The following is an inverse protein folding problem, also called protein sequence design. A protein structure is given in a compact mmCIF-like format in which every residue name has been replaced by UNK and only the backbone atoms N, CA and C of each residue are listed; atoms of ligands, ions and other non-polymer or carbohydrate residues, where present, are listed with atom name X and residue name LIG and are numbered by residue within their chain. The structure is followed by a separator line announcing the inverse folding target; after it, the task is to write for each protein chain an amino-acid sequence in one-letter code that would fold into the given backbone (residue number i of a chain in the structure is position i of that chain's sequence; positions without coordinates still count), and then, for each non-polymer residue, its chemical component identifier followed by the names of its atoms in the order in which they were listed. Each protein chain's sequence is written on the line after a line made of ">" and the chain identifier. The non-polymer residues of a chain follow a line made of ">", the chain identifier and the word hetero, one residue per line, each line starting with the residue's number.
data_IF_682025902388
#
_entry.id   IF_682025902388
#
_cell.length_a   1.000
_cell.length_b   1.000
_cell.length_c   1.000
_cell.angle_alpha   90.00
_cell.angle_beta   90.00
_cell.angle_gamma   90.00
#
_symmetry.space_group_name_H-M   'P 1'
#
loop_
_entity.id
_entity.type
_entity.pdbx_description
1 polymer ?
#
# COMPACT_ATOMS: atom_id res chain seq x y z
N UNK A 1 -3.60 -35.88 -6.40
CA UNK A 1 -3.78 -37.88 -7.03
C UNK A 1 -1.79 -38.04 -6.57
N UNK A 2 -0.89 -37.89 -5.80
CA UNK A 2 -0.10 -38.61 -5.90
C UNK A 2 0.40 -39.88 -6.53
N UNK A 3 1.42 -39.97 -7.31
CA UNK A 3 1.75 -41.42 -7.20
C UNK A 3 2.01 -42.14 -6.26
N UNK A 4 2.12 -43.19 -6.60
CA UNK A 4 2.48 -43.81 -4.86
C UNK A 4 3.08 -44.45 -5.67
N UNK A 5 4.41 -44.22 -5.32
CA UNK A 5 5.70 -44.76 -5.47
C UNK A 5 6.14 -46.29 -4.95
N UNK A 6 5.44 -46.93 -6.00
CA UNK A 6 5.82 -48.28 -5.70
C UNK A 6 7.50 -48.54 -5.39
N UNK A 7 7.73 -48.69 -3.64
CA UNK A 7 8.69 -49.48 -3.56
C UNK A 7 8.98 -50.90 -4.00
N UNK A 8 10.23 -51.12 -5.03
CA UNK A 8 10.18 -52.23 -5.43
C UNK A 8 10.67 -53.46 -4.21
N UNK A 9 9.71 -53.85 -3.93
CA UNK A 9 10.30 -55.15 -2.40
C UNK A 9 10.85 -56.44 -3.36
N UNK A 10 12.17 -56.25 -3.45
CA UNK A 10 12.78 -57.78 -3.92
C UNK A 10 11.96 -58.91 -3.30
N UNK A 11 11.58 -59.96 -4.01
CA UNK A 11 11.26 -61.18 -3.00
C UNK A 11 12.61 -62.01 -2.70
N UNK A 12 12.25 -62.17 -1.66
CA UNK A 12 13.30 -63.02 -0.80
C UNK A 12 12.99 -64.38 -1.05
N UNK A 13 14.31 -65.13 -2.15
CA UNK A 13 14.30 -66.38 -2.18
C UNK A 13 14.95 -67.53 -2.18
N UNK A 14 15.41 -66.83 -0.44
CA UNK A 14 16.03 -67.70 0.42
C UNK A 14 15.60 -67.51 1.94
N UNK A 15 15.81 -68.40 2.93
CA UNK A 15 15.10 -68.31 4.61
C UNK A 15 15.91 -68.04 5.32
N UNK A 16 16.62 -66.98 4.88
CA UNK A 16 17.76 -65.90 5.42
C UNK A 16 16.65 -64.05 5.75
N UNK A 17 17.25 -63.57 6.80
CA UNK A 17 16.88 -62.38 7.50
C UNK A 17 17.46 -61.50 6.27
N UNK A 18 16.04 -60.82 5.66
CA UNK A 18 16.98 -59.79 4.44
C UNK A 18 16.22 -58.61 5.18
N UNK A 19 17.12 -57.28 5.09
CA UNK A 19 17.12 -56.18 5.93
C UNK A 19 16.31 -55.74 4.76
N UNK A 20 15.05 -54.90 4.93
CA UNK A 20 14.56 -54.00 4.27
C UNK A 20 14.99 -52.68 4.28
N UNK A 21 16.34 -52.16 3.67
CA UNK A 21 16.76 -50.81 3.89
C UNK A 21 15.76 -49.53 3.36
N UNK A 22 15.03 -48.90 4.04
CA UNK A 22 14.71 -47.81 3.97
C UNK A 22 14.99 -46.88 3.67
N UNK A 23 15.37 -46.04 2.72
CA UNK A 23 16.73 -44.83 2.49
C UNK A 23 16.18 -43.62 1.94
N UNK A 24 16.50 -42.90 2.11
CA UNK A 24 16.08 -41.64 1.84
C UNK A 24 14.40 -40.86 1.95
N UNK A 25 13.66 -40.67 3.21
CA UNK A 25 12.49 -40.19 3.21
C UNK A 25 12.71 -39.02 3.84
N UNK A 26 11.80 -37.91 3.35
CA UNK A 26 11.71 -36.58 3.36
C UNK A 26 11.50 -36.79 5.54
N UNK A 27 11.95 -35.61 5.97
CA UNK A 27 11.45 -35.48 7.07
C UNK A 27 9.93 -35.33 7.30
N UNK A 28 9.57 -36.44 7.87
CA UNK A 28 8.10 -36.43 8.51
C UNK A 28 8.24 -37.74 9.34
N UNK A 29 6.67 -37.62 9.96
CA UNK A 29 6.22 -39.33 10.63
C UNK A 29 5.92 -40.33 9.30
N UNK A 30 6.61 -41.47 9.88
CA UNK A 30 5.89 -42.79 9.20
C UNK A 30 5.48 -44.04 9.36
N UNK A 31 4.45 -44.30 9.27
CA UNK A 31 4.35 -45.62 9.35
C UNK A 31 4.12 -46.84 8.44
N UNK A 32 4.93 -47.49 9.42
CA UNK A 32 4.85 -48.98 8.62
C UNK A 32 4.08 -50.00 8.86
N UNK A 33 3.24 -50.33 8.15
CA UNK A 33 1.94 -51.40 7.91
C UNK A 33 2.55 -52.71 7.44
N UNK A 34 2.69 -53.67 8.26
CA UNK A 34 2.75 -54.77 8.41
C UNK A 34 1.50 -55.94 8.33
N UNK A 35 1.53 -56.56 6.88
CA UNK A 35 0.20 -57.20 6.96
C UNK A 35 0.48 -58.78 6.29
N UNK A 36 -0.19 -59.70 6.90
CA UNK A 36 0.03 -61.09 6.50
C UNK A 36 -0.67 -60.86 4.58
N UNK A 37 -0.25 -61.82 3.91
CA UNK A 37 -0.24 -61.71 2.38
C UNK A 37 -1.26 -62.80 2.04
N UNK A 38 -0.90 -64.17 2.37
CA UNK A 38 -1.67 -65.23 1.88
C UNK A 38 -2.20 -66.27 3.40
N UNK A 39 -2.03 -65.84 4.18
CA UNK A 39 -2.89 -66.64 5.66
C UNK A 39 -1.44 -67.71 5.98
N UNK A 40 -0.15 -67.62 5.33
CA UNK A 40 0.88 -67.77 6.04
C UNK A 40 1.95 -67.27 6.67
N UNK A 41 3.48 -67.53 6.08
CA UNK A 41 4.28 -66.87 6.28
C UNK A 41 4.84 -65.32 5.35
N UNK A 42 3.77 -65.28 4.58
CA UNK A 42 4.32 -64.31 3.95
C UNK A 42 3.71 -62.84 4.29
N UNK A 43 4.30 -61.93 4.52
CA UNK A 43 3.71 -60.31 5.15
C UNK A 43 3.91 -59.88 3.66
N UNK A 44 3.24 -58.39 3.86
CA UNK A 44 3.48 -57.53 2.76
C UNK A 44 3.77 -56.18 3.94
N UNK A 45 4.84 -55.93 3.65
CA UNK A 45 5.11 -54.18 4.06
C UNK A 45 4.83 -53.17 3.17
N UNK A 46 3.97 -52.65 3.48
CA UNK A 46 3.60 -51.08 3.03
C UNK A 46 3.97 -49.45 3.58
N UNK A 47 4.74 -48.73 3.33
CA UNK A 47 5.29 -47.43 3.74
C UNK A 47 4.33 -46.64 2.82
N UNK A 48 3.64 -45.77 4.30
CA UNK A 48 2.60 -45.35 3.95
C UNK A 48 3.31 -43.63 4.17
N UNK A 49 3.61 -42.96 4.05
CA UNK A 49 3.29 -41.11 3.91
C UNK A 49 2.61 -40.78 5.38
N UNK A 50 2.52 -39.95 6.80
CA UNK A 50 2.00 -39.62 7.33
C UNK A 50 2.11 -38.43 6.86
N UNK A 51 0.49 -38.10 6.33
CA UNK A 51 0.49 -36.22 6.32
C UNK A 51 1.22 -35.83 7.61
N UNK A 52 1.76 -34.97 7.31
CA UNK A 52 2.50 -34.46 8.74
C UNK A 52 1.48 -34.23 9.87
N UNK A 53 1.29 -34.26 10.84
CA UNK A 53 0.03 -34.41 11.81
C UNK A 53 0.76 -33.42 13.00
N UNK A 54 1.62 -32.49 12.62
CA UNK A 54 1.63 -30.58 12.77
C UNK A 54 0.97 -29.78 12.70
N UNK A 55 0.37 -29.57 13.79
CA UNK A 55 -0.73 -28.63 14.08
C UNK A 55 -0.54 -27.24 13.15
N UNK A 56 -1.38 -27.44 11.84
CA UNK A 56 -1.11 -26.30 10.64
C UNK A 56 -0.79 -24.93 11.67
N UNK A 57 0.15 -24.36 10.98
CA UNK A 57 1.20 -22.74 11.13
C UNK A 57 1.22 -21.95 9.97
N UNK A 58 0.73 -20.66 10.92
CA UNK A 58 0.22 -19.40 9.86
C UNK A 58 1.67 -18.27 10.31
N UNK A 59 2.04 -18.17 9.58
CA UNK A 59 3.12 -17.37 8.92
C UNK A 59 2.41 -15.71 8.33
N UNK A 60 2.48 -14.44 8.91
CA UNK A 60 1.99 -13.01 7.73
C UNK A 60 3.25 -12.63 7.32
N UNK A 61 3.99 -12.13 6.31
CA UNK A 61 5.03 -11.28 5.51
C UNK A 61 3.98 -10.33 4.21
N UNK A 62 4.97 -9.18 4.73
CA UNK A 62 4.80 -7.69 3.62
C UNK A 62 5.18 -8.27 2.49
N UNK A 63 4.29 -8.15 1.56
CA UNK A 63 4.76 -8.79 -0.25
C UNK A 63 5.11 -7.52 -0.72
N UNK A 64 3.88 -6.39 -0.87
CA UNK A 64 3.71 -5.20 -2.07
C UNK A 64 3.30 -3.65 -0.40
N UNK A 65 3.63 -3.93 0.54
CA UNK A 65 3.33 -3.16 1.83
C UNK A 65 3.73 -1.19 2.03
N UNK A 66 4.95 -1.03 1.15
CA UNK A 66 5.50 0.62 0.50
C UNK A 66 5.41 0.30 -0.51
N UNK A 67 4.41 1.92 -0.40
CA UNK A 67 3.74 2.53 -1.35
C UNK A 67 3.10 3.87 -1.41
N UNK A 68 3.52 4.61 -2.63
CA UNK A 68 2.35 5.92 -2.72
C UNK A 68 0.98 5.95 -2.34
N UNK A 69 0.63 6.44 -1.62
CA UNK A 69 -1.10 6.48 -1.26
C UNK A 69 -1.81 7.14 -2.86
N UNK A 70 -0.61 7.89 -3.46
CA UNK A 70 -1.52 8.56 -4.86
C UNK A 70 -2.29 9.41 -4.89
N UNK A 71 -3.18 10.29 -5.34
CA UNK A 71 -4.30 11.41 -5.46
C UNK A 71 -5.59 11.07 -5.16
N UNK A 72 -5.58 9.68 -5.69
CA UNK A 72 -7.60 10.02 -5.29
C UNK A 72 -7.55 8.14 -5.85
N UNK A 73 -8.56 8.04 -4.98
CA UNK A 73 -9.16 6.27 -5.48
C UNK A 73 -8.77 5.56 -3.92
N UNK A 74 -8.31 4.36 -4.49
CA UNK A 74 -7.31 3.55 -3.46
C UNK A 74 -6.08 2.84 -4.05
N UNK A 75 -5.13 2.23 -2.95
CA UNK A 75 -4.17 1.59 -3.52
C UNK A 75 -4.38 0.06 -2.78
N UNK A 76 -3.66 -0.68 -3.03
CA UNK A 76 -3.98 -2.05 -2.53
C UNK A 76 -2.45 -2.59 -2.55
N UNK A 77 -2.21 -2.17 -0.91
CA UNK A 77 -1.15 -2.83 0.01
C UNK A 77 -1.74 -4.19 0.28
N UNK A 78 -0.23 -5.28 -0.09
CA UNK A 78 -0.44 -6.57 0.00
C UNK A 78 -0.17 -7.36 0.67
N UNK A 79 -0.64 -8.33 1.87
CA UNK A 79 0.29 -9.35 2.60
C UNK A 79 0.16 -10.73 2.75
N UNK A 80 1.28 -11.54 2.70
CA UNK A 80 1.20 -12.85 2.05
C UNK A 80 1.13 -13.68 3.81
N UNK A 81 -0.21 -14.32 3.67
CA UNK A 81 -0.06 -15.38 4.87
C UNK A 81 0.07 -16.76 4.32
N UNK A 82 1.48 -17.33 4.99
CA UNK A 82 1.98 -18.94 4.65
C UNK A 82 0.58 -19.93 5.42
N UNK A 83 0.87 -21.04 5.43
CA UNK A 83 0.43 -22.17 6.19
C UNK A 83 1.40 -23.27 5.96
N UNK A 84 1.75 -23.78 6.74
CA UNK A 84 2.68 -25.13 6.72
C UNK A 84 1.83 -26.26 7.62
N UNK A 85 2.39 -27.07 8.18
CA UNK A 85 2.17 -27.95 8.78
C UNK A 85 0.87 -28.84 8.06
N UNK A 86 0.38 -29.76 8.74
CA UNK A 86 -1.22 -30.21 8.06
C UNK A 86 -1.69 -29.07 6.91
N UNK A 87 -2.32 -29.57 6.00
CA UNK A 87 -3.11 -29.50 5.21
C UNK A 87 -4.36 -29.49 4.73
N UNK A 88 -4.73 -30.80 5.25
CA UNK A 88 -5.80 -31.37 5.09
C UNK A 88 -7.05 -31.36 5.01
N UNK A 89 -6.91 -30.43 6.64
CA UNK A 89 -8.61 -29.51 6.59
C UNK A 89 -8.76 -28.15 6.42
N UNK A 90 -9.24 -27.33 6.79
CA UNK A 90 -9.39 -25.88 6.59
C UNK A 90 -9.26 -25.31 7.52
N UNK A 91 -8.45 -24.16 7.99
CA UNK A 91 -7.82 -23.03 8.86
C UNK A 91 -8.03 -22.01 8.50
N UNK A 92 -8.15 -21.39 9.83
CA UNK A 92 -8.12 -19.61 9.00
C UNK A 92 -7.81 -18.75 10.63
N UNK A 93 -7.78 -17.61 9.82
CA UNK A 93 -7.26 -16.40 11.36
C UNK A 93 -7.99 -14.99 10.90
N UNK A 94 -7.92 -14.16 12.42
CA UNK A 94 -8.95 -13.16 12.16
C UNK A 94 -7.57 -12.10 11.57
N UNK A 95 -7.96 -10.86 10.91
CA UNK A 95 -6.78 -10.00 11.18
C UNK A 95 -6.97 -8.41 11.11
N UNK A 96 -6.27 -7.89 11.66
CA UNK A 96 -6.70 -6.05 12.29
C UNK A 96 -5.38 -5.56 11.78
N UNK A 97 -5.71 -4.27 11.32
CA UNK A 97 -4.85 -3.30 10.75
C UNK A 97 -4.65 -2.31 12.20
N UNK A 98 -3.39 -1.62 12.61
CA UNK A 98 -3.10 -0.78 13.55
C UNK A 98 -2.17 0.32 13.22
N UNK A 99 -2.07 1.83 12.82
CA UNK A 99 -1.17 2.63 13.01
C UNK A 99 0.42 2.22 14.05
N UNK A 100 1.55 2.59 13.65
CA UNK A 100 2.95 2.36 14.11
C UNK A 100 3.63 3.12 13.61
N UNK A 101 4.78 3.31 14.75
CA UNK A 101 5.72 3.76 14.12
C UNK A 101 5.64 5.29 14.52
N UNK A 102 6.43 6.23 14.18
CA UNK A 102 6.55 7.93 14.39
C UNK A 102 5.28 8.55 13.65
N UNK A 103 5.07 8.26 12.57
CA UNK A 103 3.62 8.62 12.12
C UNK A 103 2.69 7.29 12.11
N UNK A 104 1.72 7.07 12.64
CA UNK A 104 0.79 6.30 12.40
C UNK A 104 -0.19 6.72 12.21
N UNK A 105 0.04 5.95 10.41
CA UNK A 105 -1.16 5.78 9.90
C UNK A 105 -2.95 5.33 10.99
N UNK A 106 -3.90 6.12 10.56
CA UNK A 106 -5.22 6.49 11.31
C UNK A 106 -6.31 5.20 10.46
N UNK A 107 -7.53 5.95 10.66
CA UNK A 107 -9.01 4.98 10.16
C UNK A 107 -8.98 5.50 8.65
N UNK A 108 -8.49 6.94 8.46
CA UNK A 108 -8.98 7.54 7.37
C UNK A 108 -8.45 7.51 6.15
N UNK A 109 -7.01 6.81 6.25
CA UNK A 109 -6.12 6.20 5.50
C UNK A 109 -6.39 4.32 4.71
N UNK A 110 -7.48 3.95 5.37
CA UNK A 110 -8.19 2.61 4.98
C UNK A 110 -9.48 3.08 4.56
N UNK A 111 -9.66 1.84 3.63
CA UNK A 111 -11.02 1.56 3.65
C UNK A 111 -11.73 0.24 4.03
N UNK A 112 -10.86 -0.45 5.23
CA UNK A 112 -11.26 -1.17 5.86
C UNK A 112 -9.50 -1.88 6.55
N UNK A 113 -10.12 -1.83 8.24
CA UNK A 113 -8.84 -2.37 8.75
C UNK A 113 -9.13 -4.02 9.21
N UNK A 114 -10.01 -4.34 8.87
CA UNK A 114 -9.98 -6.04 9.48
C UNK A 114 -10.31 -6.88 8.71
N UNK A 115 -10.51 -8.35 8.87
CA UNK A 115 -10.96 -8.96 8.27
C UNK A 115 -10.74 -10.70 8.43
N UNK A 116 -10.70 -12.23 7.92
CA UNK A 116 -10.57 -13.06 8.06
C UNK A 116 -9.68 -13.50 7.02
N UNK A 117 -8.70 -14.49 7.14
CA UNK A 117 -7.92 -15.11 6.20
C UNK A 117 -8.88 -16.73 6.29
N UNK A 118 -9.11 -17.34 5.08
CA UNK A 118 -9.76 -18.35 5.57
C UNK A 118 -8.34 -19.52 4.42
N UNK A 119 -8.17 -20.22 4.58
CA UNK A 119 -7.74 -21.51 3.97
C UNK A 119 -8.42 -23.23 3.73
N UNK A 120 -8.93 -23.05 2.23
CA UNK A 120 -9.54 -24.33 2.42
C UNK A 120 -8.06 -25.36 2.52
N UNK A 121 -9.11 -26.94 2.29
CA UNK A 121 -7.76 -27.65 2.66
C UNK A 121 -7.18 -27.67 1.10
N UNK A 122 -5.74 -28.28 1.29
CA UNK A 122 -4.59 -28.32 0.70
C UNK A 122 -3.93 -26.93 0.17
N UNK A 123 -4.57 -25.55 0.65
CA UNK A 123 -3.99 -24.03 0.60
C UNK A 123 -3.06 -24.17 1.66
N UNK A 124 -1.72 -23.70 0.65
CA UNK A 124 -0.70 -23.21 1.11
C UNK A 124 -0.30 -21.51 1.87
N UNK A 125 -1.11 -20.62 1.31
CA UNK A 125 -0.72 -19.25 0.82
C UNK A 125 -2.17 -18.86 0.75
N UNK A 126 -2.22 -17.29 1.17
CA UNK A 126 -3.37 -16.53 1.24
C UNK A 126 -3.19 -15.29 1.26
N UNK A 127 -3.64 -14.38 0.29
CA UNK A 127 -3.06 -12.82 0.11
C UNK A 127 -4.46 -12.16 1.11
N UNK A 128 -3.83 -11.05 2.35
CA UNK A 128 -4.76 -10.21 3.02
C UNK A 128 -4.63 -9.01 2.12
N UNK A 129 -5.30 -8.30 1.53
CA UNK A 129 -5.39 -6.55 1.01
C UNK A 129 -5.79 -6.01 1.89
N UNK A 130 -4.85 -4.83 2.01
CA UNK A 130 -5.24 -3.97 2.71
C UNK A 130 -5.08 -2.32 1.69
N UNK A 131 -6.48 -2.24 1.66
CA UNK A 131 -7.06 -0.86 0.45
C UNK A 131 -6.49 0.46 1.40
N UNK A 132 -5.81 1.09 1.10
CA UNK A 132 -5.23 2.66 1.22
C UNK A 132 -6.33 3.63 0.29
N UNK A 133 -6.63 4.22 1.25
CA UNK A 133 -7.36 6.21 0.18
C UNK A 133 -6.01 6.73 -0.19
N UNK A 134 -6.04 7.12 -1.44
CA UNK A 134 -5.55 7.79 -1.62
C UNK A 134 -6.40 10.05 -1.90
N UNK A 135 -5.55 10.84 -0.81
CA UNK A 135 -5.66 12.21 -1.31
C UNK A 135 -5.20 13.48 -1.80
N UNK A 136 -5.12 14.42 -1.27
CA UNK A 136 -3.91 15.33 -1.76
C UNK A 136 -3.60 16.59 -0.70
N UNK A 137 -3.58 16.21 0.75
CA UNK A 137 -3.03 15.77 1.70
C UNK A 137 -1.54 15.72 1.59
N UNK A 138 -0.96 17.09 2.50
CA UNK A 138 0.53 16.50 2.53
C UNK A 138 0.36 15.78 4.05
N UNK A 139 1.60 15.04 4.03
CA UNK A 139 1.30 14.49 5.11
C UNK A 139 2.91 13.81 5.30
N UNK A 140 3.27 13.03 6.47
CA UNK A 140 4.83 12.45 6.59
C UNK A 140 4.27 10.84 5.72
N UNK A 141 5.30 10.26 5.62
CA UNK A 141 5.31 8.98 5.17
C UNK A 141 4.59 8.48 6.78
N UNK A 142 3.70 7.49 6.32
CA UNK A 142 3.08 6.71 7.40
C UNK A 142 3.31 5.25 7.66
N UNK A 143 3.13 5.12 8.66
CA UNK A 143 2.98 3.06 9.52
C UNK A 143 2.34 2.49 9.91
N UNK A 144 1.87 1.46 9.48
CA UNK A 144 0.76 0.06 9.97
C UNK A 144 1.29 -1.20 9.86
N UNK A 145 0.41 -1.64 10.73
CA UNK A 145 0.95 -3.24 11.28
C UNK A 145 -0.51 -4.11 10.72
N UNK A 146 -0.20 -5.21 10.13
CA UNK A 146 -1.16 -6.03 10.21
C UNK A 146 -0.88 -7.21 11.01
N UNK A 147 -2.01 -7.12 12.11
CA UNK A 147 -2.06 -8.18 12.97
C UNK A 147 -2.41 -9.57 12.70
N UNK A 148 -2.42 -10.63 13.18
CA UNK A 148 -3.22 -11.90 13.00
C UNK A 148 -3.41 -12.13 14.36
N UNK A 149 -4.70 -12.88 14.64
CA UNK A 149 -5.45 -13.16 15.57
C UNK A 149 -6.32 -14.35 15.73
N UNK A 150 -6.75 -14.83 16.67
CA UNK A 150 -7.87 -15.48 17.07
C UNK A 150 -7.95 -17.24 15.42
N UNK A 151 -6.75 -17.55 16.04
CA UNK A 151 -6.64 -18.53 14.58
C UNK A 151 -7.78 -19.94 14.69
N UNK A 152 -8.01 -20.57 13.63
CA UNK A 152 -8.78 -21.79 14.24
C UNK A 152 -8.19 -23.13 13.26
N UNK A 153 -8.26 -24.05 14.05
CA UNK A 153 -7.32 -25.15 13.46
C UNK A 153 -5.91 -24.85 13.04
N UNK A 154 -5.43 -23.69 13.86
CA UNK A 154 -4.08 -23.51 13.27
C UNK A 154 -3.45 -22.93 14.21
N UNK A 155 -2.12 -22.86 14.75
CA UNK A 155 -1.63 -21.67 15.42
C UNK A 155 -0.91 -20.76 14.57
N UNK A 156 -0.07 -19.60 15.27
CA UNK A 156 0.22 -18.37 14.54
C UNK A 156 2.00 -18.54 15.13
N UNK A 157 2.45 -18.38 13.98
CA UNK A 157 3.92 -18.28 14.58
C UNK A 157 4.30 -16.67 14.37
N UNK A 158 4.60 -16.26 13.17
CA UNK A 158 4.32 -14.89 12.85
C UNK A 158 3.19 -14.16 12.76
N UNK A 159 2.78 -13.17 13.70
CA UNK A 159 1.70 -12.89 13.85
C UNK A 159 1.39 -11.74 13.28
N UNK A 160 2.51 -10.63 13.09
CA UNK A 160 2.23 -9.73 12.75
C UNK A 160 3.25 -9.17 11.44
N UNK A 161 2.84 -8.53 10.63
CA UNK A 161 3.39 -7.39 8.83
C UNK A 161 3.40 -6.19 9.25
N UNK A 162 4.30 -5.18 8.39
CA UNK A 162 4.52 -3.97 8.69
C UNK A 162 4.30 -3.44 7.07
N UNK A 163 3.64 -2.27 7.06
CA UNK A 163 3.68 -1.66 5.83
C UNK A 163 3.67 -0.18 5.94
N UNK A 164 4.04 0.50 5.13
CA UNK A 164 4.38 2.08 4.57
C UNK A 164 3.67 2.83 3.73
N UNK A 165 3.01 3.73 3.85
CA UNK A 165 2.11 4.66 3.31
C UNK A 165 2.82 6.07 3.15
N UNK A 166 3.03 5.77 1.67
CA UNK A 166 4.42 6.94 1.39
C UNK A 166 3.47 7.87 0.90
N UNK A 167 3.97 9.64 1.33
CA UNK A 167 3.13 10.84 1.20
C UNK A 167 3.56 11.01 -0.64
N UNK A 168 3.06 10.93 -1.17
CA UNK A 168 3.39 11.45 -2.61
C UNK A 168 2.76 13.37 -3.09
N UNK A 169 2.31 13.40 -1.88
CA UNK A 169 1.91 14.86 -2.18
C UNK A 169 2.66 15.64 -1.97
N UNK A 170 2.51 16.93 -2.75
CA UNK A 170 3.33 18.11 -2.57
C UNK A 170 2.72 19.57 -2.24
N UNK A 171 3.37 20.58 -1.65
CA UNK A 171 2.53 21.90 -1.33
C UNK A 171 3.25 22.85 -2.49
N UNK A 172 1.89 22.92 -3.88
CA UNK A 172 2.20 23.54 -4.73
C UNK A 172 1.92 24.89 -4.30
N UNK A 173 2.73 26.09 -4.22
CA UNK A 173 2.34 27.24 -3.84
C UNK A 173 2.31 28.43 -5.07
N UNK A 174 1.18 29.00 -5.64
CA UNK A 174 1.12 29.68 -6.68
C UNK A 174 2.26 31.01 -7.10
N UNK A 175 3.17 31.23 -7.79
CA UNK A 175 3.72 32.37 -8.45
C UNK A 175 3.26 32.95 -8.81
N UNK A 176 3.38 34.64 -8.35
CA UNK A 176 3.08 35.78 -9.32
C UNK A 176 4.04 36.29 -10.01
N UNK A 177 4.04 36.84 -11.60
CA UNK A 177 4.97 37.82 -12.14
C UNK A 177 4.25 39.00 -12.82
N UNK A 178 4.60 40.18 -12.49
CA UNK A 178 3.98 41.62 -12.77
C UNK A 178 5.02 42.11 -14.68
N UNK A 179 3.53 42.45 -15.19
CA UNK A 179 4.24 43.03 -16.31
C UNK A 179 3.25 44.00 -16.51
N UNK A 180 3.39 45.24 -17.26
CA UNK A 180 3.19 46.36 -17.73
C UNK A 180 3.18 46.71 -19.55
N UNK A 181 1.86 46.91 -20.23
CA UNK A 181 1.95 47.60 -21.15
C UNK A 181 0.61 48.33 -21.53
N UNK A 182 1.07 49.16 -22.28
CA UNK A 182 2.44 49.84 -22.69
C UNK A 182 3.40 49.79 -21.46
N UNK A 183 4.48 50.35 -21.76
CA UNK A 183 5.39 51.08 -20.53
C UNK A 183 5.52 52.50 -20.81
N UNK A 184 4.85 52.96 -21.23
CA UNK A 184 4.64 54.97 -20.79
C UNK A 184 3.52 55.31 -21.65
N UNK A 185 2.45 55.97 -21.05
CA UNK A 185 1.67 56.71 -21.81
C UNK A 185 1.72 58.20 -21.79
N UNK A 186 0.90 59.24 -22.37
CA UNK A 186 1.03 60.73 -22.31
C UNK A 186 0.02 60.72 -21.14
N UNK A 187 0.48 61.94 -20.08
CA UNK A 187 -0.61 62.35 -19.19
C UNK A 187 -1.87 62.69 -20.47
N UNK A 188 -3.22 62.41 -20.02
CA UNK A 188 -4.40 63.07 -20.44
C UNK A 188 -4.30 62.36 -22.01
N UNK A 189 -3.51 61.33 -22.29
CA UNK A 189 -4.10 60.26 -23.14
C UNK A 189 -5.01 59.69 -23.15
N UNK A 190 -6.00 58.88 -23.79
CA UNK A 190 -6.70 57.85 -23.70
C UNK A 190 -6.62 55.99 -23.81
N UNK A 191 -5.41 56.49 -23.36
CA UNK A 191 -4.19 55.00 -22.70
C UNK A 191 -4.07 54.93 -21.30
N UNK A 192 -3.94 53.71 -20.77
CA UNK A 192 -3.63 53.76 -19.84
C UNK A 192 -2.43 52.78 -19.80
N UNK A 193 -1.68 53.16 -18.50
CA UNK A 193 -0.87 51.70 -18.36
C UNK A 193 -1.78 50.47 -17.96
N UNK A 194 -1.35 49.30 -18.10
CA UNK A 194 -2.18 48.35 -17.62
C UNK A 194 -0.96 47.47 -17.09
N UNK A 195 -0.99 46.94 -15.19
CA UNK A 195 -0.10 46.42 -14.70
C UNK A 195 -1.12 45.28 -14.51
N UNK A 196 -0.23 43.72 -15.28
CA UNK A 196 -1.05 42.61 -15.01
C UNK A 196 -0.23 41.49 -14.27
N UNK A 197 -0.83 41.08 -13.24
CA UNK A 197 -0.41 40.61 -11.96
C UNK A 197 -0.79 38.97 -13.03
N UNK A 198 0.52 37.84 -13.07
CA UNK A 198 -0.15 36.53 -13.86
C UNK A 198 -0.01 35.42 -12.27
N UNK A 199 -0.37 34.90 -11.99
CA UNK A 199 -0.70 33.26 -11.16
C UNK A 199 -0.47 31.71 -12.05
N UNK A 200 1.09 31.68 -11.77
CA UNK A 200 1.28 30.11 -12.00
C UNK A 200 1.09 29.43 -10.83
N UNK A 201 0.27 28.50 -11.13
CA UNK A 201 -0.11 27.26 -10.27
C UNK A 201 -1.42 27.15 -9.76
N UNK A 202 -1.93 26.82 -8.25
CA UNK A 202 -3.33 26.58 -8.09
C UNK A 202 -4.21 27.85 -8.27
N UNK A 203 -5.59 27.58 -9.06
CA UNK A 203 -6.28 29.16 -8.85
C UNK A 203 -7.41 28.46 -8.57
N UNK A 204 -7.66 27.51 -7.55
CA UNK A 204 -8.90 27.04 -6.97
C UNK A 204 -9.33 28.19 -5.81
N UNK A 205 -8.82 29.18 -5.26
CA UNK A 205 -8.36 29.93 -4.17
C UNK A 205 -8.68 31.08 -4.78
N UNK A 206 -9.42 32.61 -4.11
CA UNK A 206 -8.84 33.78 -3.95
C UNK A 206 -7.75 33.92 -3.84
N UNK A 207 -6.88 34.42 -4.35
CA UNK A 207 -5.19 35.60 -3.55
C UNK A 207 -5.60 36.78 -3.58
N UNK A 208 -5.10 37.41 -2.52
CA UNK A 208 -4.89 38.48 -2.63
C UNK A 208 -3.09 39.16 -2.54
N UNK A 209 -2.47 40.12 -3.64
CA UNK A 209 -1.33 40.35 -4.28
C UNK A 209 -1.41 41.73 -3.24
N UNK A 210 -0.53 42.36 -2.62
CA UNK A 210 -0.01 43.35 -1.91
C UNK A 210 1.14 43.61 -2.68
N UNK A 211 0.86 44.73 -3.35
CA UNK A 211 2.25 45.76 -3.82
C UNK A 211 2.47 47.13 -3.18
N UNK A 212 3.97 47.85 -3.37
CA UNK A 212 3.63 49.39 -3.51
C UNK A 212 3.79 49.88 -4.49
N UNK A 213 3.77 51.27 -4.40
CA UNK A 213 4.21 52.02 -5.71
C UNK A 213 5.19 52.80 -5.46
N UNK A 214 6.29 52.93 -6.05
CA UNK A 214 7.05 54.60 -5.83
C UNK A 214 7.21 54.92 -7.03
N UNK A 215 8.46 55.60 -7.00
CA UNK A 215 8.84 56.39 -8.13
C UNK A 215 8.60 58.11 -8.03
N UNK A 216 8.48 59.30 -8.71
CA UNK A 216 8.16 60.25 -8.31
C UNK A 216 6.95 60.40 -8.93
N UNK A 217 5.83 60.00 -9.35
CA UNK A 217 4.28 60.12 -9.63
C UNK A 217 3.43 59.73 -8.18
N UNK A 218 3.19 60.73 -7.93
CA UNK A 218 2.33 60.28 -6.41
C UNK A 218 0.46 59.70 -6.63
N UNK A 219 0.36 58.98 -5.89
CA UNK A 219 -0.83 58.09 -6.49
C UNK A 219 -2.24 59.28 -6.16
N UNK A 220 -3.13 59.72 -6.52
CA UNK A 220 -4.17 60.43 -6.63
C UNK A 220 -4.13 62.06 -6.96
N UNK A 221 -2.77 62.38 -7.14
CA UNK A 221 -2.12 63.52 -7.56
C UNK A 221 -2.18 62.86 -9.53
N UNK A 222 -1.05 62.55 -9.60
CA UNK A 222 -0.56 62.39 -11.14
C UNK A 222 -1.15 61.40 -11.75
N UNK A 223 -2.30 60.30 -10.77
CA UNK A 223 -2.47 58.98 -11.42
C UNK A 223 -3.70 58.90 -10.31
N UNK A 224 -4.80 59.04 -11.34
CA UNK A 224 -6.37 58.33 -10.41
C UNK A 224 -5.64 57.50 -9.11
N UNK A 225 -6.61 57.02 -8.02
CA UNK A 225 -5.97 56.76 -6.81
C UNK A 225 -6.44 55.47 -7.24
N UNK A 226 -5.03 54.28 -7.09
CA UNK A 226 -4.84 52.73 -6.98
C UNK A 226 -4.45 52.36 -5.18
N UNK A 227 -5.26 51.15 -5.03
CA UNK A 227 -5.09 50.24 -4.00
C UNK A 227 -3.61 49.99 -3.99
N UNK A 228 -3.43 49.17 -3.12
CA UNK A 228 -2.29 48.69 -2.56
C UNK A 228 -2.01 46.98 -2.74
N UNK A 229 -3.03 46.30 -3.18
CA UNK A 229 -3.20 44.86 -2.92
C UNK A 229 -4.65 44.92 -4.56
N UNK A 230 -3.94 43.84 -5.56
CA UNK A 230 -4.67 43.10 -6.03
C UNK A 230 -5.30 41.72 -5.83
N UNK A 231 -6.47 41.52 -6.30
CA UNK A 231 -7.34 39.89 -5.76
C UNK A 231 -7.35 39.33 -6.87
N UNK A 232 -6.64 38.21 -7.10
CA UNK A 232 -7.10 37.13 -8.45
C UNK A 232 -8.70 36.64 -7.64
N UNK A 233 -9.38 36.27 -8.55
CA UNK A 233 -10.47 35.76 -7.82
C UNK A 233 -10.30 34.48 -8.09
N UNK A 234 -11.16 33.34 -7.64
CA UNK A 234 -11.07 32.13 -7.47
C UNK A 234 -11.23 31.37 -9.17
N UNK A 235 -10.54 30.45 -9.84
CA UNK A 235 -10.58 30.16 -10.90
C UNK A 235 -9.61 31.15 -11.75
N UNK A 236 -9.18 32.72 -11.05
CA UNK A 236 -8.34 33.07 -12.08
C UNK A 236 -6.97 33.03 -12.38
N UNK A 237 -6.51 32.94 -13.63
CA UNK A 237 -4.78 33.37 -13.45
C UNK A 237 -4.40 34.48 -13.90
N UNK A 238 -5.02 35.93 -14.05
CA UNK A 238 -4.62 36.93 -14.08
C UNK A 238 -5.67 37.95 -13.38
N UNK A 239 -4.39 39.15 -13.03
CA UNK A 239 -5.50 39.80 -12.04
C UNK A 239 -4.96 41.43 -12.66
N UNK A 240 -5.42 42.63 -12.43
CA UNK A 240 -5.14 43.81 -13.73
C UNK A 240 -5.31 44.67 -12.15
N UNK A 241 -4.19 45.87 -12.52
CA UNK A 241 -4.22 47.33 -11.72
C UNK A 241 -4.21 48.20 -13.38
N UNK A 242 -4.98 49.15 -13.19
CA UNK A 242 -4.96 50.12 -14.54
C UNK A 242 -4.92 51.22 -13.45
N UNK A 243 -3.48 51.54 -14.46
CA UNK A 243 -3.27 53.50 -13.70
C UNK A 243 -3.49 54.24 -14.92
N UNK A 244 -4.39 55.18 -14.70
CA UNK A 244 -4.61 56.56 -15.37
C UNK A 244 -4.30 57.98 -15.12
N UNK A 245 -3.08 58.32 -16.16
CA UNK A 245 -2.37 59.41 -15.23
C UNK A 245 -3.32 60.89 -15.45
N UNK A 246 -2.89 61.54 -14.56
CA UNK A 246 -3.66 62.99 -14.49
C UNK A 246 -2.35 64.14 -14.82
N UNK A 247 -2.68 65.24 -15.17
CA UNK A 247 -1.83 66.38 -15.02
C UNK A 247 -1.61 66.80 -14.07
#
# INVERSE_FOLDING_TARGET
>A
MSSDEIIQVSEATDNQDENINITALPAGDYFVKVSQYDGDTNYRIALTSAISNETPTLAIASTNATQTEGNSGTKSFTFTVTRTGDTTNSSSANWAVTGSGTNPADATDFVGTSGTVNFAAGETSKTITVNVSGDTTVEPDEGFTVTLSNPTNATISTGTATGTIQNDDTVITPTITLTVNPTSVAEKGLTNLVYTFTRTGPTTNTLAVNYTIGGTATNGSDYNNIGTSVTFAAGSSTATVTVDPRP
#
